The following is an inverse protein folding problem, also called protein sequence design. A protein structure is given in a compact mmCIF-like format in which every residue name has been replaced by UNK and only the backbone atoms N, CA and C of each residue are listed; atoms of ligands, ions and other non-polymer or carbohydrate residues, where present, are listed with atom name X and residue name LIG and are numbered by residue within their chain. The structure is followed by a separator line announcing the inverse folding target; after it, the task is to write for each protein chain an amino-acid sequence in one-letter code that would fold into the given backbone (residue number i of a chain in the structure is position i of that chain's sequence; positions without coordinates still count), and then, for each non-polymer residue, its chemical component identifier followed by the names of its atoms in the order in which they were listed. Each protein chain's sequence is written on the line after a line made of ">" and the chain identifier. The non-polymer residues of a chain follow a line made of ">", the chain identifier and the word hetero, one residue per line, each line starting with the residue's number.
data_IF_304215544658
#
_entry.id   IF_304215544658
#
_cell.length_a   1.000
_cell.length_b   1.000
_cell.length_c   1.000
_cell.angle_alpha   90.00
_cell.angle_beta   90.00
_cell.angle_gamma   90.00
#
_symmetry.space_group_name_H-M   'P 1'
#
loop_
_entity.id
_entity.type
_entity.pdbx_description
1 polymer ?
#
# COMPACT_ATOMS: atom_id res chain seq x y z
N UNK A 1 1.14 10.51 -6.00
CA UNK A 1 -0.15 10.53 -5.38
C UNK A 1 -0.67 10.67 -4.43
N UNK A 2 -1.67 11.70 -3.78
CA UNK A 2 -2.03 12.20 -2.65
C UNK A 2 -2.67 11.03 -2.10
N UNK A 3 -2.96 10.38 -0.40
CA UNK A 3 -3.40 9.80 -0.01
C UNK A 3 -3.89 10.18 1.10
N UNK A 4 -4.83 10.04 1.68
CA UNK A 4 -5.01 9.97 3.26
C UNK A 4 -4.14 9.63 4.63
N UNK A 5 -3.63 8.43 4.09
CA UNK A 5 -3.10 7.78 5.27
C UNK A 5 -1.66 7.09 4.88
N UNK A 6 -0.90 6.84 5.14
CA UNK A 6 0.53 5.85 4.52
C UNK A 6 0.37 4.67 5.67
N UNK A 7 0.40 2.92 4.77
CA UNK A 7 0.09 1.97 5.32
C UNK A 7 1.21 1.78 6.12
N UNK A 8 0.77 1.78 7.19
CA UNK A 8 2.34 1.08 8.48
C UNK A 8 2.09 -0.04 9.37
N UNK A 9 2.98 -0.44 10.05
CA UNK A 9 2.77 -1.26 10.91
C UNK A 9 2.69 -0.76 12.24
N UNK A 10 2.29 -1.43 13.18
CA UNK A 10 1.70 -1.16 14.71
C UNK A 10 3.00 -0.77 15.48
N UNK A 11 3.70 -0.36 14.63
CA UNK A 11 5.14 0.06 15.45
C UNK A 11 5.43 1.73 14.93
N UNK A 12 4.32 1.86 13.77
CA UNK A 12 4.31 3.38 13.21
C UNK A 12 4.77 2.99 11.74
N UNK A 13 6.02 1.90 11.97
CA UNK A 13 6.73 2.29 10.72
C UNK A 13 6.40 2.05 9.22
N UNK A 14 6.18 2.70 8.20
CA UNK A 14 5.83 2.57 6.79
C UNK A 14 6.30 1.53 6.02
N UNK A 15 5.55 0.82 5.61
CA UNK A 15 5.33 -0.48 4.80
C UNK A 15 5.41 0.14 3.10
N UNK A 16 6.73 1.07 3.08
CA UNK A 16 7.35 1.09 1.87
C UNK A 16 7.72 0.30 0.31
N UNK A 17 8.12 -0.93 1.04
CA UNK A 17 8.13 -2.46 0.04
C UNK A 17 6.77 -2.53 -0.22
N UNK A 18 5.85 -2.96 0.74
CA UNK A 18 4.85 -3.47 0.11
C UNK A 18 4.14 -2.76 -0.95
N UNK A 19 4.14 -1.21 -0.35
CA UNK A 19 3.56 0.03 -1.42
C UNK A 19 4.78 0.10 -3.16
N UNK A 20 5.33 -0.25 -3.14
CA UNK A 20 5.85 -0.34 -4.22
C UNK A 20 5.59 -1.77 -4.83
N UNK A 21 5.85 -3.50 -4.47
CA UNK A 21 4.99 -4.12 -5.25
C UNK A 21 3.65 -4.16 -5.93
N UNK A 22 2.75 -3.34 -5.03
CA UNK A 22 1.97 -2.93 -5.44
C UNK A 22 1.88 -1.61 -7.06
N UNK A 23 2.79 -1.21 -6.63
CA UNK A 23 2.63 -0.30 -7.89
C UNK A 23 3.61 -0.62 -8.60
N UNK A 24 4.38 -1.96 -8.95
CA UNK A 24 4.92 -2.93 -9.77
C UNK A 24 4.32 -3.60 -10.86
N UNK A 25 2.99 -4.19 -9.98
CA UNK A 25 2.43 -5.28 -10.16
C UNK A 25 3.20 -6.50 -9.75
N UNK A 26 4.15 -6.55 -8.62
CA UNK A 26 4.49 -7.78 -7.86
C UNK A 26 3.47 -8.70 -6.89
N UNK A 27 4.21 -10.12 -7.16
CA UNK A 27 3.27 -10.82 -5.87
C UNK A 27 3.96 -9.84 -4.31
N UNK A 28 2.75 -9.68 -3.82
CA UNK A 28 3.13 -9.45 -2.39
C UNK A 28 2.12 -9.82 -1.31
N UNK A 29 2.30 -10.06 -0.01
CA UNK A 29 1.03 -10.96 1.19
C UNK A 29 1.31 -9.86 2.31
N UNK A 30 0.23 -9.90 2.72
CA UNK A 30 -0.44 -9.08 3.81
C UNK A 30 0.68 -9.01 4.72
N UNK A 31 1.59 -8.22 4.88
CA UNK A 31 2.03 -8.35 6.20
C UNK A 31 1.67 -8.25 7.93
N UNK A 32 1.46 -9.52 8.14
CA UNK A 32 1.12 -9.60 9.61
C UNK A 32 1.08 -8.84 10.64
N UNK A 33 2.16 -7.92 10.79
CA UNK A 33 2.30 -6.59 11.51
C UNK A 33 1.47 -5.09 10.72
N UNK A 34 0.73 -5.36 9.92
CA UNK A 34 -0.03 -4.06 9.84
C UNK A 34 -0.85 -3.57 10.53
N UNK A 35 -1.17 -2.21 10.56
CA UNK A 35 -2.18 -1.46 11.67
C UNK A 35 -3.56 -1.65 10.95
N UNK A 36 -3.62 -1.06 9.76
CA UNK A 36 -5.09 -1.29 9.25
C UNK A 36 -4.64 -1.51 7.84
N UNK A 37 -5.31 -3.18 7.41
CA UNK A 37 -5.44 -3.81 6.25
C UNK A 37 -6.20 -2.97 5.37
N UNK A 38 -7.02 -2.36 5.53
CA UNK A 38 -8.02 -1.85 4.46
C UNK A 38 -6.96 -0.16 3.35
N UNK A 39 -5.58 -0.09 4.29
CA UNK A 39 -5.19 0.85 3.77
C UNK A 39 -4.87 0.35 2.37
N UNK A 40 -4.22 -0.67 2.29
CA UNK A 40 -3.65 -1.34 0.75
C UNK A 40 -4.59 -1.27 0.00
N UNK A 41 -5.72 -1.71 0.03
CA UNK A 41 -6.94 -1.47 -0.97
C UNK A 41 -6.98 -0.34 -1.27
N UNK A 42 -7.19 0.83 -0.32
CA UNK A 42 -7.27 2.56 -0.64
C UNK A 42 -6.17 2.96 -1.26
N UNK A 43 -4.95 2.25 -1.49
CA UNK A 43 -3.92 2.75 -2.15
C UNK A 43 -3.87 2.14 -3.34
N UNK A 44 -4.10 0.95 -3.36
CA UNK A 44 -4.69 0.04 -4.86
C UNK A 44 -5.28 0.81 -5.85
N UNK A 45 -6.45 1.04 -4.87
CA UNK A 45 -7.61 1.89 -6.05
C UNK A 45 -7.11 3.35 -6.45
N UNK A 46 -6.17 4.17 -5.41
CA UNK A 46 -5.68 5.56 -5.44
C UNK A 46 -4.53 5.68 -6.73
N UNK A 47 -3.60 4.29 -6.69
CA UNK A 47 -2.94 3.98 -8.29
C UNK A 47 -3.56 3.84 -9.53
N UNK A 48 -4.57 2.55 -9.40
CA UNK A 48 -5.24 2.22 -10.58
C UNK A 48 -6.28 3.55 -10.84
N UNK A 49 -6.48 4.26 -10.28
CA UNK A 49 -7.37 6.01 -10.88
C UNK A 49 -6.41 6.88 -11.50
N UNK A 50 -4.68 6.69 -10.87
CA UNK A 50 -3.91 7.70 -11.18
C UNK A 50 -3.29 6.93 -12.87
N UNK A 51 -3.54 5.65 -13.34
CA UNK A 51 -2.93 5.15 -14.33
C UNK A 51 -1.66 4.44 -13.90
N UNK A 52 -1.11 4.48 -12.53
CA UNK A 52 0.19 4.30 -11.66
C UNK A 52 -0.05 2.67 -11.95
N UNK A 53 1.27 1.97 -12.29
CA UNK A 53 1.22 0.60 -12.43
C UNK A 53 -0.16 0.20 -13.11
N UNK A 54 -0.22 0.33 -14.45
CA UNK A 54 -1.10 -0.19 -15.35
C UNK A 54 -0.49 -1.12 -16.28
#
# INVERSE_FOLDING_TARGET
>A
VTIKRLPKTRSGKILRGTMQKIADKEAWTMPATIDDPAILEEITAALTERGIGV
#
